data_IF_924031037433
#
_entry.id   IF_924031037433
#
_cell.length_a   1.000
_cell.length_b   1.000
_cell.length_c   1.000
_cell.angle_alpha   90.00
_cell.angle_beta   90.00
_cell.angle_gamma   90.00
#
_symmetry.space_group_name_H-M   'P 1'
#
loop_
_entity.id
_entity.type
_entity.pdbx_description
1 polymer ?
#
# COMPACT_ATOMS: atom_id res chain seq x y z
N UNK A 1 -76.78 10.76 -6.03
CA UNK A 1 -75.68 11.97 -5.58
C UNK A 1 -74.17 11.44 -6.14
N UNK A 2 -73.41 11.97 -6.12
CA UNK A 2 -72.13 11.48 -6.99
C UNK A 2 -72.28 11.63 -8.77
N UNK A 3 -72.47 13.15 -9.63
CA UNK A 3 -71.70 13.60 -9.95
C UNK A 3 -70.82 12.73 -11.58
N UNK A 4 -70.75 14.04 -12.50
CA UNK A 4 -69.75 13.54 -13.69
C UNK A 4 -68.64 14.75 -13.43
N UNK A 5 -67.22 14.05 -14.36
CA UNK A 5 -67.47 15.46 -15.68
C UNK A 5 -66.81 14.18 -16.66
N UNK A 6 -66.53 14.86 -17.65
CA UNK A 6 -66.10 14.55 -19.15
C UNK A 6 -64.41 14.63 -19.57
N UNK A 7 -63.87 13.84 -20.44
CA UNK A 7 -62.44 13.77 -21.14
C UNK A 7 -61.99 14.94 -21.72
N UNK A 8 -60.92 15.50 -21.40
CA UNK A 8 -60.03 15.69 -21.86
C UNK A 8 -58.95 16.94 -21.45
N UNK A 9 -57.82 16.57 -21.88
CA UNK A 9 -56.71 17.22 -22.00
C UNK A 9 -55.45 17.10 -22.47
N UNK A 10 -55.08 18.00 -23.50
CA UNK A 10 -53.82 17.50 -24.28
C UNK A 10 -52.78 18.25 -23.33
N UNK A 11 -51.35 16.93 -23.87
CA UNK A 11 -49.81 17.80 -23.99
C UNK A 11 -49.45 17.05 -24.73
N UNK A 12 -48.87 18.85 -25.94
CA UNK A 12 -48.09 17.74 -26.77
C UNK A 12 -46.87 18.05 -26.23
N UNK A 13 -45.76 16.94 -26.36
CA UNK A 13 -43.97 17.23 -25.95
C UNK A 13 -43.44 16.81 -27.42
N UNK A 14 -43.43 18.59 -27.54
CA UNK A 14 -42.15 19.25 -28.38
C UNK A 14 -41.11 18.33 -27.86
N UNK A 15 -40.20 18.50 -28.80
CA UNK A 15 -38.30 18.28 -28.42
C UNK A 15 -37.61 16.73 -29.05
N UNK A 16 -36.75 16.37 -29.91
CA UNK A 16 -35.82 17.92 -29.59
C UNK A 16 -35.18 17.17 -31.13
N UNK A 17 -34.26 18.39 -31.54
CA UNK A 17 -33.65 17.97 -33.36
C UNK A 17 -32.63 17.68 -32.51
N UNK A 18 -32.57 16.12 -33.35
CA UNK A 18 -30.89 15.88 -33.29
C UNK A 18 -30.04 16.55 -34.58
N UNK A 19 -28.78 16.67 -34.31
CA UNK A 19 -27.55 17.00 -35.03
C UNK A 19 -26.14 17.21 -34.08
N UNK A 20 -25.41 16.44 -35.08
CA UNK A 20 -23.94 16.31 -34.56
C UNK A 20 -23.27 16.05 -33.85
N UNK A 21 -22.44 14.43 -33.79
CA UNK A 21 -21.68 14.16 -33.26
C UNK A 21 -20.09 14.31 -33.34
N UNK A 22 -18.86 14.83 -32.71
CA UNK A 22 -17.95 14.90 -32.95
C UNK A 22 -17.04 13.69 -32.12
N UNK A 23 -16.74 12.95 -32.92
CA UNK A 23 -15.41 12.15 -32.26
C UNK A 23 -14.46 13.11 -32.15
N UNK A 24 -13.89 13.12 -31.12
CA UNK A 24 -12.27 13.93 -30.51
C UNK A 24 -11.78 12.13 -29.91
N UNK A 25 -10.08 12.16 -30.23
CA UNK A 25 -9.96 10.50 -30.09
C UNK A 25 -9.44 10.20 -28.49
N UNK A 26 -9.98 8.87 -28.05
CA UNK A 26 -9.06 8.37 -26.66
C UNK A 26 -7.63 8.59 -26.88
N UNK A 27 -7.52 9.47 -25.95
CA UNK A 27 -6.03 9.00 -25.46
C UNK A 27 -5.83 8.24 -24.87
N UNK A 28 -5.36 7.16 -25.46
CA UNK A 28 -4.28 6.53 -24.64
C UNK A 28 -2.59 6.56 -24.25
N UNK A 29 -2.27 5.89 -23.62
CA UNK A 29 -0.99 6.30 -23.17
C UNK A 29 -0.82 7.25 -22.03
N UNK A 30 -0.46 7.52 -20.73
CA UNK A 30 1.07 6.39 -20.50
C UNK A 30 0.79 5.28 -19.49
N UNK A 31 0.76 3.47 -19.33
CA UNK A 31 1.34 3.24 -18.30
C UNK A 31 2.45 3.72 -17.28
N UNK A 32 2.03 4.77 -16.55
CA UNK A 32 3.19 5.46 -15.56
C UNK A 32 2.60 4.11 -14.39
N UNK A 33 2.92 3.03 -14.28
CA UNK A 33 3.26 2.72 -13.50
C UNK A 33 4.59 2.39 -13.23
N UNK A 34 4.88 3.40 -13.08
CA UNK A 34 6.20 4.67 -12.16
C UNK A 34 5.78 4.23 -10.25
N UNK A 35 5.94 3.34 -9.80
CA UNK A 35 6.42 2.93 -8.23
C UNK A 35 4.64 3.14 -7.46
N UNK A 36 4.26 1.64 -7.43
CA UNK A 36 3.49 1.56 -6.04
C UNK A 36 1.69 2.15 -6.49
N UNK A 37 1.37 1.66 -7.50
CA UNK A 37 0.18 2.61 -7.75
C UNK A 37 -0.63 1.82 -7.47
N UNK A 38 -1.73 0.20 -7.20
CA UNK A 38 -2.78 0.14 -6.81
C UNK A 38 -2.70 1.19 -4.81
N UNK A 39 -4.06 1.14 -5.15
CA UNK A 39 -4.66 1.37 -3.63
C UNK A 39 -4.37 0.88 -2.96
N UNK A 40 -3.07 0.04 -2.36
CA UNK A 40 -2.77 -0.98 -1.83
C UNK A 40 -2.26 -0.35 -0.10
N UNK A 41 -3.95 -0.55 0.60
CA UNK A 41 -3.64 -0.17 2.25
C UNK A 41 -2.60 -1.13 2.88
N UNK A 42 -1.60 -0.61 2.98
CA UNK A 42 -0.15 -0.89 3.82
C UNK A 42 -1.29 -1.83 5.02
N UNK A 43 -0.83 -2.84 5.25
CA UNK A 43 -1.52 -3.39 6.71
C UNK A 43 -0.79 -1.93 7.97
N UNK A 44 -1.59 -1.68 8.83
CA UNK A 44 -1.62 -0.38 9.88
C UNK A 44 -0.12 -0.88 10.66
N UNK A 45 0.52 -2.14 10.97
CA UNK A 45 1.73 -3.13 11.29
C UNK A 45 3.17 -2.69 10.33
N UNK A 46 2.65 -2.60 9.09
CA UNK A 46 3.85 -1.95 7.71
C UNK A 46 3.73 -0.30 7.82
N UNK A 47 2.68 0.18 8.00
CA UNK A 47 2.71 1.62 8.13
C UNK A 47 3.39 2.27 9.06
N UNK A 48 4.10 1.81 10.30
CA UNK A 48 4.71 2.11 10.94
C UNK A 48 6.60 2.13 10.67
N UNK A 49 6.72 1.51 9.45
CA UNK A 49 8.13 0.86 9.29
C UNK A 49 8.38 2.28 8.14
N UNK A 50 7.38 3.10 7.75
CA UNK A 50 7.63 4.13 6.48
C UNK A 50 7.88 4.91 6.77
N UNK A 51 7.68 5.18 8.06
CA UNK A 51 8.22 6.23 8.70
C UNK A 51 10.07 6.91 8.52
N UNK A 52 10.60 5.52 8.40
CA UNK A 52 12.15 5.20 8.04
C UNK A 52 12.46 4.68 6.85
N UNK A 53 11.93 4.04 6.27
CA UNK A 53 12.06 2.93 5.47
C UNK A 53 11.84 3.50 3.95
N UNK A 54 12.24 3.15 3.13
CA UNK A 54 12.16 2.81 1.51
C UNK A 54 11.10 1.49 1.40
N UNK A 55 10.27 1.23 0.36
CA UNK A 55 10.49 0.19 -0.31
C UNK A 55 10.87 0.15 -1.92
N UNK A 56 11.85 1.43 -1.90
CA UNK A 56 12.29 1.36 -3.67
C UNK A 56 13.03 0.28 -3.46
N UNK A 57 13.45 -0.31 -4.96
CA UNK A 57 13.86 -1.59 -5.66
C UNK A 57 15.17 -0.56 -5.30
N UNK A 58 15.82 0.81 -6.07
CA UNK A 58 16.89 1.19 -6.05
C UNK A 58 17.36 2.41 -5.46
N UNK A 59 17.20 2.14 -4.10
CA UNK A 59 17.14 2.91 -2.99
C UNK A 59 17.89 1.65 -2.26
N UNK A 60 18.80 0.94 -2.08
CA UNK A 60 19.01 0.09 -1.24
C UNK A 60 20.14 0.71 -0.13
N UNK A 61 20.50 1.92 -0.47
CA UNK A 61 21.25 2.85 0.83
C UNK A 61 20.67 3.50 1.39
N UNK A 62 19.30 3.84 1.44
CA UNK A 62 18.37 4.67 1.73
C UNK A 62 18.12 6.08 1.79
N UNK A 63 17.51 6.57 1.17
CA UNK A 63 16.68 7.95 1.11
C UNK A 63 16.11 8.07 1.88
N UNK A 64 15.69 6.93 3.11
CA UNK A 64 14.84 6.95 3.88
C UNK A 64 16.23 7.06 5.32
N UNK A 65 15.50 7.39 6.60
CA UNK A 65 16.51 7.37 7.66
C UNK A 65 16.63 5.86 7.99
N UNK A 66 16.66 4.75 7.37
CA UNK A 66 16.75 3.42 7.91
C UNK A 66 17.51 2.90 5.88
N UNK A 67 17.80 1.76 5.91
CA UNK A 67 18.05 1.22 4.78
C UNK A 67 16.67 0.66 4.22
N UNK A 68 16.07 0.53 2.89
CA UNK A 68 15.14 0.11 2.02
C UNK A 68 14.96 -1.32 2.68
N UNK A 69 13.68 -1.92 2.50
CA UNK A 69 12.94 -2.79 2.99
C UNK A 69 13.22 -3.34 2.01
N UNK A 70 13.14 -3.33 0.57
CA UNK A 70 13.16 -4.35 -0.97
C UNK A 70 14.36 -5.14 -0.94
N UNK A 71 13.44 -6.91 -0.74
CA UNK A 71 14.37 -7.87 -1.04
C UNK A 71 14.95 -7.73 0.36
N UNK A 72 14.97 -7.42 1.90
CA UNK A 72 14.87 -7.91 2.74
C UNK A 72 15.04 -8.94 3.21
N UNK A 73 14.16 -9.91 3.00
CA UNK A 73 14.08 -11.10 3.03
C UNK A 73 14.99 -12.27 2.20
N UNK A 74 15.89 -12.64 2.96
CA UNK A 74 17.47 -13.20 2.78
C UNK A 74 18.51 -12.19 2.57
N UNK A 75 17.89 -10.91 2.83
CA UNK A 75 19.43 -10.29 2.88
C UNK A 75 20.24 -10.10 3.90
N UNK A 76 21.82 -10.02 4.20
CA UNK A 76 22.31 -10.03 4.85
C UNK A 76 22.05 -8.89 6.35
N UNK A 77 21.80 -8.56 7.72
CA UNK A 77 21.48 -7.59 8.47
C UNK A 77 23.16 -6.51 7.85
N UNK A 78 22.57 -5.33 7.92
CA UNK A 78 22.88 -4.11 8.24
C UNK A 78 23.01 -3.33 9.55
N UNK A 79 22.28 -4.56 10.55
CA UNK A 79 22.52 -4.28 11.98
C UNK A 79 23.55 -3.92 12.58
N UNK A 80 24.19 -3.83 13.70
CA UNK A 80 25.53 -3.85 14.59
C UNK A 80 24.66 -4.66 15.93
N UNK A 81 25.42 -5.56 16.09
CA UNK A 81 25.02 -6.89 17.30
C UNK A 81 24.29 -8.07 16.41
N UNK A 82 23.59 -7.67 15.48
CA UNK A 82 22.69 -8.74 15.24
C UNK A 82 23.47 -9.82 14.62
N UNK A 83 23.35 -10.79 15.09
CA UNK A 83 24.20 -12.53 14.66
C UNK A 83 23.65 -13.57 13.73
N UNK A 84 23.03 -12.87 12.75
CA UNK A 84 22.37 -13.77 12.15
C UNK A 84 22.95 -13.49 10.61
N UNK A 85 22.82 -14.74 9.98
CA UNK A 85 23.70 -14.70 8.26
C UNK A 85 22.63 -13.99 7.36
N UNK A 86 21.70 -14.19 7.40
CA UNK A 86 20.32 -13.27 6.67
C UNK A 86 19.06 -13.21 7.64
N UNK A 87 18.25 -12.72 7.33
CA UNK A 87 16.66 -12.37 7.10
C UNK A 87 16.15 -13.91 7.09
N UNK A 88 15.68 -14.57 7.67
CA UNK A 88 14.51 -15.54 7.69
C UNK A 88 13.55 -14.95 7.71
N UNK A 89 12.41 -15.90 8.39
CA UNK A 89 11.46 -15.43 9.00
C UNK A 89 11.41 -15.48 10.40
N UNK A 90 12.34 -16.75 10.64
CA UNK A 90 12.33 -16.70 12.38
C UNK A 90 13.15 -15.51 12.98
N UNK A 91 14.42 -15.29 12.03
CA UNK A 91 15.24 -14.03 12.26
C UNK A 91 14.18 -12.65 12.37
N UNK A 92 13.22 -12.34 11.50
CA UNK A 92 12.21 -11.36 11.58
C UNK A 92 10.99 -11.67 12.74
N UNK A 93 10.94 -12.77 12.78
CA UNK A 93 10.23 -12.79 13.77
C UNK A 93 10.58 -12.50 15.44
N UNK A 94 11.74 -12.75 15.40
CA UNK A 94 12.98 -12.32 16.51
C UNK A 94 12.89 -10.93 16.69
N UNK A 95 13.09 -10.20 15.69
CA UNK A 95 13.70 -8.87 15.39
C UNK A 95 12.17 -8.09 15.31
N UNK A 96 11.26 -7.99 14.99
CA UNK A 96 10.11 -7.35 14.79
C UNK A 96 9.30 -7.77 16.31
N UNK A 97 9.92 -8.49 17.46
CA UNK A 97 9.55 -8.63 18.89
C UNK A 97 9.92 -7.64 19.42
N UNK A 98 10.81 -7.85 19.06
CA UNK A 98 12.19 -6.54 19.90
C UNK A 98 13.50 -6.61 19.75
N UNK A 99 13.87 -6.02 18.80
CA UNK A 99 15.18 -5.66 18.44
C UNK A 99 15.79 -5.09 19.43
N UNK A 100 15.94 -4.38 20.74
CA UNK A 100 16.65 -4.14 21.78
C UNK A 100 17.18 -5.45 22.34
N UNK A 101 16.30 -6.64 22.23
CA UNK A 101 16.59 -7.75 22.70
C UNK A 101 17.46 -8.69 21.70
N UNK A 102 17.33 -8.32 20.57
CA UNK A 102 18.32 -9.52 19.48
C UNK A 102 20.15 -8.12 19.61
N UNK A 103 19.67 -7.16 19.56
CA UNK A 103 20.80 -6.28 19.57
C UNK A 103 20.81 -5.17 20.35
N UNK A 104 21.46 -4.84 21.79
CA UNK A 104 20.98 -4.28 22.93
C UNK A 104 21.34 -2.76 22.35
N UNK A 105 22.31 -2.55 21.80
CA UNK A 105 23.11 -1.15 21.53
C UNK A 105 22.33 -0.44 20.07
N UNK A 106 21.24 -1.51 19.03
CA UNK A 106 20.81 -0.93 17.87
C UNK A 106 20.53 0.43 17.97
N UNK A 107 20.67 1.11 17.19
CA UNK A 107 19.93 2.47 16.38
C UNK A 107 18.36 2.35 16.22
N UNK A 108 17.88 0.84 15.89
CA UNK A 108 16.80 1.25 15.69
C UNK A 108 15.62 1.51 16.72
N UNK A 109 14.96 2.46 16.79
CA UNK A 109 13.72 3.34 17.55
C UNK A 109 12.41 1.81 17.56
N UNK A 110 12.53 1.33 16.76
CA UNK A 110 11.58 0.80 16.05
C UNK A 110 10.68 -0.27 18.20
N UNK A 111 9.80 0.09 18.24
CA UNK A 111 10.01 -0.79 19.72
C UNK A 111 9.49 -2.20 20.01
N UNK A 112 9.31 -3.00 18.57
CA UNK A 112 8.43 -4.54 18.45
C UNK A 112 6.97 -4.20 18.68
N UNK A 113 6.59 -5.08 17.90
CA UNK A 113 5.08 -6.06 17.77
C UNK A 113 4.98 -7.13 19.38
N UNK A 114 4.45 -7.07 19.94
CA UNK A 114 3.81 -8.27 20.95
C UNK A 114 3.09 -9.35 20.49
N UNK A 115 2.17 -8.76 20.01
CA UNK A 115 1.36 -9.67 18.95
C UNK A 115 2.52 -10.38 17.76
N UNK A 116 1.95 -11.82 17.57
CA UNK A 116 2.55 -12.69 16.75
C UNK A 116 1.90 -12.77 15.48
N UNK A 117 0.75 -12.04 15.17
CA UNK A 117 0.55 -12.32 14.58
C UNK A 117 0.00 -10.65 13.73
N UNK A 118 0.75 -9.86 14.07
CA UNK A 118 0.99 -8.41 13.68
C UNK A 118 2.67 -8.72 13.40
N UNK A 119 3.37 -9.32 14.01
CA UNK A 119 4.68 -9.84 13.09
C UNK A 119 4.34 -10.69 11.87
N UNK A 120 3.58 -11.64 11.74
CA UNK A 120 3.60 -12.15 10.61
C UNK A 120 3.27 -11.34 9.31
N UNK A 121 2.17 -10.35 9.48
CA UNK A 121 1.64 -9.63 8.91
C UNK A 121 2.59 -8.98 8.04
N UNK A 122 3.48 -7.99 8.79
CA UNK A 122 4.32 -7.56 8.09
C UNK A 122 5.79 -8.43 7.51
N UNK A 123 6.13 -9.60 7.99
CA UNK A 123 6.65 -10.43 7.06
C UNK A 123 6.48 -10.52 6.08
N UNK A 124 5.03 -11.11 5.76
CA UNK A 124 4.55 -11.69 4.18
C UNK A 124 4.57 -10.42 3.53
N UNK A 125 4.00 -8.93 3.78
CA UNK A 125 4.47 -8.10 3.62
C UNK A 125 5.97 -7.60 3.16
N UNK A 126 6.80 -8.22 3.42
CA UNK A 126 8.44 -8.03 3.51
C UNK A 126 8.62 -9.48 2.35
N UNK A 127 8.54 -10.39 2.21
CA UNK A 127 8.38 -11.38 1.18
C UNK A 127 7.60 -10.90 -0.07
N UNK A 128 6.63 -10.30 0.00
CA UNK A 128 6.20 -9.50 -1.25
C UNK A 128 7.01 -8.51 -1.99
N UNK A 129 8.05 -7.84 -1.38
CA UNK A 129 9.03 -6.68 -2.30
C UNK A 129 10.26 -7.70 -2.49
#
# INVERSE_FOLDING_TARGET
MQARPKPSLLAAILGLASLAGAAVPAMAAGDDAENGGEESFLPPEVQVCMGCHTIDRDDRQGAGSAPSLWGVVGREPAVDGVRVSRWDEESLQRWLANPRAMAPDTTSRFPGYADPAARERVIEFLKGL
#
